data_IF_805647607356
#
_entry.id   IF_805647607356
#
_cell.length_a   1.000
_cell.length_b   1.000
_cell.length_c   1.000
_cell.angle_alpha   90.00
_cell.angle_beta   90.00
_cell.angle_gamma   90.00
#
_symmetry.space_group_name_H-M   'P 1'
#
loop_
_entity.id
_entity.type
_entity.pdbx_description
1 polymer ?
#
# COMPACT_ATOMS: atom_id res chain seq x y z
N UNK A 1 2.35 -18.61 -54.95
CA UNK A 1 2.03 -18.71 -53.59
C UNK A 1 3.30 -18.87 -52.34
N UNK A 2 3.88 -17.31 -52.40
CA UNK A 2 4.35 -17.18 -51.34
C UNK A 2 4.27 -17.32 -49.86
N UNK A 3 4.45 -18.24 -49.31
CA UNK A 3 4.42 -18.46 -47.65
C UNK A 3 5.13 -17.50 -46.99
N UNK A 4 4.27 -16.31 -46.25
CA UNK A 4 4.66 -15.32 -45.28
C UNK A 4 5.15 -16.44 -44.12
N UNK A 5 6.16 -16.53 -43.80
CA UNK A 5 6.83 -16.56 -42.31
C UNK A 5 6.36 -15.86 -41.35
N UNK A 6 5.49 -15.53 -40.58
CA UNK A 6 5.55 -14.32 -39.43
C UNK A 6 7.28 -14.55 -38.22
N UNK A 7 7.72 -13.49 -38.21
CA UNK A 7 9.15 -13.94 -37.36
C UNK A 7 8.41 -14.18 -35.76
N UNK A 8 9.28 -15.32 -35.23
CA UNK A 8 8.89 -15.99 -34.12
C UNK A 8 9.10 -15.04 -33.20
N UNK A 9 8.15 -14.36 -32.16
CA UNK A 9 8.63 -13.88 -31.18
C UNK A 9 9.83 -14.47 -30.74
N UNK A 10 11.56 -13.78 -30.48
CA UNK A 10 12.26 -14.24 -29.49
C UNK A 10 11.86 -14.27 -27.80
N UNK A 11 11.46 -15.33 -27.64
CA UNK A 11 11.91 -15.74 -25.63
C UNK A 11 12.66 -14.78 -25.43
N UNK A 12 12.41 -14.04 -24.47
CA UNK A 12 13.42 -13.20 -23.62
C UNK A 12 13.98 -14.08 -22.82
N UNK A 13 15.52 -13.75 -22.17
CA UNK A 13 15.92 -14.81 -21.04
C UNK A 13 15.31 -14.43 -19.41
N UNK A 14 15.03 -15.65 -18.76
CA UNK A 14 13.95 -15.47 -17.82
C UNK A 14 14.58 -14.61 -16.83
N UNK A 15 16.28 -14.03 -16.93
CA UNK A 15 16.50 -13.20 -15.81
C UNK A 15 15.92 -11.74 -16.61
N UNK A 16 16.10 -11.52 -17.89
CA UNK A 16 15.90 -10.21 -18.22
C UNK A 16 14.15 -9.67 -17.85
N UNK A 17 13.64 -10.64 -18.02
CA UNK A 17 11.72 -10.73 -17.82
C UNK A 17 11.96 -10.22 -16.16
N UNK A 18 12.32 -10.60 -15.62
CA UNK A 18 12.28 -10.52 -14.26
C UNK A 18 12.67 -9.33 -13.59
N UNK A 19 13.68 -8.41 -14.51
CA UNK A 19 14.03 -7.24 -14.59
C UNK A 19 12.91 -6.17 -14.60
N UNK A 20 13.14 -6.15 -15.68
CA UNK A 20 11.43 -5.65 -16.05
C UNK A 20 10.22 -5.31 -15.91
N UNK A 21 9.74 -6.71 -15.00
CA UNK A 21 9.10 -6.92 -13.91
C UNK A 21 9.32 -5.70 -12.67
N UNK A 22 10.73 -6.19 -12.31
CA UNK A 22 10.80 -5.21 -10.89
C UNK A 22 11.04 -3.67 -11.23
N UNK A 23 11.26 -3.44 -12.49
CA UNK A 23 11.27 -1.81 -13.09
C UNK A 23 9.95 -1.57 -12.89
N UNK A 24 9.07 -2.14 -13.69
CA UNK A 24 7.64 -1.77 -13.73
C UNK A 24 6.70 -1.95 -12.32
N UNK A 25 7.29 -2.71 -11.42
CA UNK A 25 6.90 -2.54 -9.80
C UNK A 25 7.13 -1.64 -9.22
N UNK A 26 8.44 -0.97 -9.27
CA UNK A 26 9.17 0.01 -8.88
C UNK A 26 8.36 1.80 -9.50
N UNK A 27 8.45 1.62 -10.66
CA UNK A 27 7.68 2.70 -11.38
C UNK A 27 6.19 2.89 -11.42
N UNK A 28 5.57 1.66 -11.10
CA UNK A 28 3.74 1.80 -10.33
C UNK A 28 3.75 2.18 -9.31
N UNK A 29 5.05 2.10 -7.93
CA UNK A 29 4.92 2.48 -6.31
C UNK A 29 3.98 3.30 -6.31
N UNK A 30 3.04 3.57 -5.22
CA UNK A 30 3.05 4.44 -4.43
C UNK A 30 3.92 4.86 -2.88
N UNK A 31 3.81 5.67 -2.14
CA UNK A 31 4.45 6.24 -0.91
C UNK A 31 3.12 6.48 0.52
N UNK A 32 4.04 6.07 1.39
CA UNK A 32 3.27 6.49 2.69
C UNK A 32 3.76 7.53 3.31
N UNK A 33 3.22 8.64 3.56
CA UNK A 33 4.21 9.58 4.21
C UNK A 33 2.62 10.11 5.57
N UNK A 34 3.69 10.82 6.78
CA UNK A 34 2.61 11.57 7.62
C UNK A 34 2.50 12.80 7.05
N UNK A 35 1.69 13.27 7.44
CA UNK A 35 0.96 14.88 7.60
C UNK A 35 2.51 15.87 8.01
N UNK A 36 3.03 15.51 9.11
CA UNK A 36 4.00 15.86 10.00
C UNK A 36 5.54 15.33 9.34
N UNK A 37 5.30 14.56 8.57
CA UNK A 37 7.15 14.20 7.60
C UNK A 37 6.87 14.93 6.64
N UNK A 38 5.91 14.98 5.56
CA UNK A 38 5.54 15.67 4.72
C UNK A 38 5.79 17.47 4.91
N UNK A 39 5.53 18.03 6.17
CA UNK A 39 6.11 19.54 6.55
C UNK A 39 7.52 19.36 6.76
N UNK A 40 7.90 18.68 7.27
CA UNK A 40 9.57 18.61 8.01
C UNK A 40 10.10 17.99 7.09
N UNK A 41 9.87 17.34 5.84
CA UNK A 41 11.23 16.77 5.20
C UNK A 41 11.37 17.69 3.79
N UNK A 42 12.31 17.46 2.93
CA UNK A 42 12.31 17.89 1.73
C UNK A 42 10.88 18.11 0.99
N UNK A 43 10.87 18.87 0.38
CA UNK A 43 9.60 19.21 -0.89
C UNK A 43 9.89 17.99 -1.92
N UNK A 44 8.70 16.99 -1.27
CA UNK A 44 8.47 15.90 -2.32
C UNK A 44 8.90 15.68 -3.71
N UNK A 45 8.62 16.46 -4.39
CA UNK A 45 8.88 16.35 -5.62
C UNK A 45 10.30 16.55 -6.22
N UNK A 46 11.03 17.26 -4.99
CA UNK A 46 12.15 17.01 -4.98
C UNK A 46 13.10 15.26 -4.64
N UNK A 47 11.89 14.29 -4.48
CA UNK A 47 12.51 13.02 -3.91
C UNK A 47 11.74 12.00 -5.00
N UNK A 48 10.39 12.34 -5.40
CA UNK A 48 9.50 11.36 -6.01
C UNK A 48 8.72 12.39 -7.47
N UNK A 49 8.42 11.31 -8.29
CA UNK A 49 8.02 12.00 -9.79
C UNK A 49 6.35 12.39 -9.16
N UNK A 50 6.39 13.50 -10.26
CA UNK A 50 5.04 14.04 -10.28
C UNK A 50 3.89 12.97 -10.79
N UNK A 51 2.45 13.23 -10.07
CA UNK A 51 1.69 11.64 -10.23
C UNK A 51 2.01 11.07 -10.06
N UNK A 52 2.72 10.73 -8.88
CA UNK A 52 2.45 9.72 -7.63
C UNK A 52 1.71 9.74 -6.63
N UNK A 53 0.92 7.86 -6.76
CA UNK A 53 0.57 8.03 -5.15
C UNK A 53 0.74 8.46 -3.98
N UNK A 54 0.54 8.96 -2.97
CA UNK A 54 1.16 9.59 -2.02
C UNK A 54 -0.14 9.19 -0.93
N UNK A 55 -0.02 8.08 0.19
CA UNK A 55 -0.50 7.63 0.99
C UNK A 55 -0.44 8.71 1.98
N UNK A 56 -1.34 9.13 2.87
CA UNK A 56 -1.43 9.92 3.62
C UNK A 56 -1.91 9.20 5.04
N UNK A 57 -0.96 9.23 6.10
CA UNK A 57 -1.30 8.22 7.09
C UNK A 57 -1.97 8.74 8.28
N UNK A 58 -3.05 8.48 9.04
CA UNK A 58 -3.68 8.85 10.26
C UNK A 58 -3.12 8.61 11.49
N UNK A 59 -1.76 9.15 11.66
CA UNK A 59 -1.85 8.27 13.30
C UNK A 59 -2.26 9.40 14.54
N UNK A 60 -1.88 8.60 15.65
CA UNK A 60 -2.67 8.71 16.53
C UNK A 60 -2.62 10.54 17.02
N UNK A 61 -0.81 11.01 16.67
CA UNK A 61 -1.43 12.59 17.28
C UNK A 61 -1.59 13.58 16.05
N UNK A 62 -2.47 13.06 15.16
CA UNK A 62 -2.67 14.14 14.02
C UNK A 62 -4.52 14.35 14.27
N UNK A 63 -5.06 15.11 13.49
CA UNK A 63 -6.59 15.16 13.41
C UNK A 63 -6.81 15.35 11.60
N UNK A 64 -8.10 14.79 11.37
CA UNK A 64 -8.54 14.88 10.37
C UNK A 64 -8.17 16.08 9.08
N UNK A 65 -7.87 17.38 10.04
CA UNK A 65 -7.93 18.16 9.17
C UNK A 65 -6.05 18.26 9.00
N UNK A 66 -5.80 18.10 9.49
CA UNK A 66 -3.78 17.93 9.32
C UNK A 66 -3.77 17.44 8.03
N UNK A 67 -5.14 15.87 8.07
CA UNK A 67 -5.03 14.93 6.96
C UNK A 67 -5.53 15.76 5.35
N UNK A 68 -6.36 16.65 5.19
CA UNK A 68 -6.82 17.33 4.42
C UNK A 68 -5.75 18.48 4.17
N UNK A 69 -5.35 18.95 5.14
CA UNK A 69 -4.33 19.85 4.85
C UNK A 69 -3.05 19.49 4.23
N UNK A 70 -2.84 18.34 4.22
CA UNK A 70 -1.35 17.40 3.94
C UNK A 70 -2.11 17.07 2.59
N UNK A 71 -3.33 16.66 2.20
CA UNK A 71 -3.45 16.15 0.53
C UNK A 71 -3.86 17.54 -0.15
N UNK A 72 -4.22 19.12 0.86
CA UNK A 72 -4.22 19.81 -0.46
C UNK A 72 -2.72 20.27 -0.97
N UNK A 73 -1.79 20.14 -0.05
CA UNK A 73 -0.31 20.35 -0.47
C UNK A 73 0.00 19.32 -1.44
N UNK A 74 0.07 18.34 -1.21
CA UNK A 74 0.26 17.15 -2.44
C UNK A 74 -0.21 17.41 -3.20
N UNK A 75 -1.73 17.86 -3.49
CA UNK A 75 -2.39 17.95 -5.19
C UNK A 75 -1.87 18.97 -5.58
N UNK A 76 -1.50 19.93 -5.18
CA UNK A 76 -0.64 21.50 -5.72
C UNK A 76 0.24 21.24 -5.96
N UNK A 77 1.37 20.41 -5.56
CA UNK A 77 2.14 19.66 -5.83
C UNK A 77 2.23 18.47 -7.08
N UNK A 78 1.15 18.22 -7.63
CA UNK A 78 1.17 17.60 -8.64
C UNK A 78 1.11 15.95 -8.29
N UNK A 79 1.19 15.65 -6.99
CA UNK A 79 0.30 14.56 -6.39
C UNK A 79 -0.86 13.97 -6.30
N UNK A 80 -1.09 12.41 -6.56
CA UNK A 80 -2.33 11.91 -5.87
C UNK A 80 -2.50 11.61 -4.88
N UNK A 81 -3.00 12.47 -3.83
CA UNK A 81 -2.92 12.26 -2.17
C UNK A 81 -4.25 10.75 -2.45
N UNK A 82 -3.83 10.20 -1.11
CA UNK A 82 -4.65 9.35 -1.04
C UNK A 82 -4.62 9.41 0.62
N UNK A 83 -5.29 9.71 1.13
CA UNK A 83 -5.56 9.96 2.71
C UNK A 83 -6.35 8.30 3.33
N UNK A 84 -5.64 8.04 4.29
CA UNK A 84 -6.17 7.05 5.19
C UNK A 84 -7.23 7.61 6.14
N UNK A 85 -8.57 6.79 5.74
CA UNK A 85 -9.60 7.09 6.72
C UNK A 85 -9.72 5.98 7.75
N UNK A 86 -9.42 6.51 9.04
CA UNK A 86 -9.29 5.47 10.42
C UNK A 86 -10.77 5.72 10.88
N UNK A 87 -11.40 4.63 10.78
CA UNK A 87 -13.02 4.59 11.18
C UNK A 87 -13.11 4.86 12.55
N UNK A 88 -12.14 4.21 13.39
CA UNK A 88 -12.30 3.75 15.18
C UNK A 88 -11.61 5.16 15.26
N UNK A 89 -11.10 6.41 14.79
CA UNK A 89 -10.93 7.97 14.91
C UNK A 89 -12.28 8.67 14.44
N UNK A 90 -13.03 8.61 14.22
CA UNK A 90 -14.01 9.10 13.85
C UNK A 90 -15.12 9.17 14.93
N UNK A 91 -15.03 10.51 15.42
CA UNK A 91 -15.81 10.71 16.60
C UNK A 91 -17.42 10.53 16.01
N UNK A 92 -18.01 10.71 15.51
CA UNK A 92 -19.23 11.44 14.60
C UNK A 92 -19.57 10.85 12.92
N UNK A 93 -20.57 11.08 12.58
CA UNK A 93 -21.28 10.86 11.18
C UNK A 93 -20.73 12.49 10.66
N UNK A 94 -20.90 13.46 11.57
CA UNK A 94 -20.62 14.85 10.87
C UNK A 94 -19.38 14.91 10.62
N UNK A 95 -18.42 14.25 11.81
CA UNK A 95 -17.00 14.69 11.70
C UNK A 95 -16.26 14.08 10.51
N UNK A 96 -17.04 12.37 10.06
CA UNK A 96 -16.38 11.87 8.80
C UNK A 96 -17.11 12.14 7.76
N UNK A 97 -18.18 13.12 7.10
CA UNK A 97 -18.60 14.00 6.74
C UNK A 97 -17.89 14.93 6.19
N UNK A 98 -17.27 16.04 7.18
CA UNK A 98 -16.52 17.01 7.18
C UNK A 98 -15.12 16.65 6.53
N UNK A 99 -14.38 15.38 6.60
CA UNK A 99 -13.24 15.09 6.53
C UNK A 99 -13.53 14.53 5.28
N UNK A 100 -14.43 14.03 4.77
CA UNK A 100 -14.69 13.49 3.19
C UNK A 100 -15.41 14.75 1.90
N UNK A 101 -15.81 15.62 2.67
CA UNK A 101 -16.16 16.59 1.91
C UNK A 101 -14.87 17.44 1.96
N UNK A 102 -14.26 17.92 2.93
CA UNK A 102 -13.17 18.44 2.44
C UNK A 102 -12.18 17.83 1.85
N UNK A 103 -12.04 16.63 1.93
CA UNK A 103 -10.77 15.96 0.80
C UNK A 103 -11.03 15.76 -0.18
N UNK A 104 -12.47 15.71 -0.63
CA UNK A 104 -12.74 15.89 -1.85
C UNK A 104 -12.98 17.31 -2.57
N UNK A 105 -13.54 18.15 -1.30
CA UNK A 105 -13.77 19.32 -2.17
C UNK A 105 -12.53 20.14 -2.17
N UNK A 106 -11.79 20.23 -1.36
CA UNK A 106 -10.39 20.72 -1.17
C UNK A 106 -9.38 20.45 -1.77
N UNK A 107 -9.07 19.14 -1.96
CA UNK A 107 -7.84 18.82 -2.10
C UNK A 107 -7.97 17.69 -3.87
N UNK A 108 -9.29 17.70 -3.97
CA UNK A 108 -9.43 16.65 -5.04
C UNK A 108 -9.74 15.25 -5.13
N UNK A 109 -9.37 14.58 -3.79
CA UNK A 109 -9.18 13.32 -3.55
C UNK A 109 -10.55 12.43 -3.83
N UNK A 110 -10.52 11.83 -5.00
CA UNK A 110 -11.40 10.18 -5.12
C UNK A 110 -11.11 9.14 -4.74
N UNK A 111 -9.60 8.83 -4.19
CA UNK A 111 -9.70 7.80 -3.19
C UNK A 111 -9.18 8.01 -2.08
N UNK A 112 -9.57 6.98 -1.13
CA UNK A 112 -9.03 6.80 0.35
C UNK A 112 -8.72 5.08 0.51
N UNK A 113 -7.99 5.46 1.17
CA UNK A 113 -7.05 4.06 1.93
C UNK A 113 -8.23 3.89 3.22
N UNK A 114 -9.54 2.80 3.19
CA UNK A 114 -10.09 2.90 4.71
C UNK A 114 -9.89 1.71 5.42
N UNK A 115 -9.48 1.81 6.35
CA UNK A 115 -8.92 1.33 7.39
C UNK A 115 -9.61 1.25 9.02
N UNK A 116 -9.63 0.32 9.66
CA UNK A 116 -10.21 0.70 11.09
C UNK A 116 -9.75 1.20 12.08
N UNK A 117 -8.34 1.40 12.24
CA UNK A 117 -7.56 2.38 12.97
C UNK A 117 -7.08 1.58 14.31
N UNK A 118 -6.41 2.26 15.16
CA UNK A 118 -5.94 1.66 16.51
C UNK A 118 -6.58 2.03 17.60
N UNK A 119 -7.43 2.69 17.67
CA UNK A 119 -8.41 3.37 18.63
C UNK A 119 -9.08 2.17 19.67
N UNK A 120 -8.91 2.17 20.97
CA UNK A 120 -9.62 0.98 21.42
C UNK A 120 -9.99 1.50 22.53
N UNK A 121 -11.21 1.35 22.90
CA UNK A 121 -12.31 1.62 22.55
C UNK A 121 -12.62 2.08 20.97
N UNK A 122 -13.72 2.25 20.03
CA UNK A 122 -13.65 3.14 18.84
C UNK A 122 -14.37 4.59 19.70
N UNK A 123 -13.50 5.60 19.17
CA UNK A 123 -14.17 7.62 19.71
C UNK A 123 -15.55 7.27 19.20
N UNK A 124 -15.95 7.16 18.29
CA UNK A 124 -17.72 7.09 17.73
C UNK A 124 -18.29 6.12 17.46
N UNK A 125 -19.34 6.36 16.36
CA UNK A 125 -20.04 5.23 16.10
C UNK A 125 -19.92 4.12 14.94
N UNK A 126 -18.51 4.06 14.75
CA UNK A 126 -17.66 3.49 13.02
C UNK A 126 -16.87 2.49 14.57
N UNK A 127 -17.36 0.84 14.62
CA UNK A 127 -16.45 -0.18 14.99
C UNK A 127 -15.81 -0.37 14.52
N UNK A 128 -15.62 -0.38 13.02
CA UNK A 128 -14.92 -0.86 12.16
C UNK A 128 -14.56 -0.30 10.74
N UNK A 129 -14.02 -0.43 9.48
CA UNK A 129 -14.19 0.02 8.24
C UNK A 129 -15.38 -0.54 7.41
N UNK A 130 -15.70 -1.40 7.96
CA UNK A 130 -16.72 -2.10 7.53
C UNK A 130 -18.32 -1.10 7.61
N UNK A 131 -18.40 -0.69 8.98
CA UNK A 131 -19.34 0.26 9.10
C UNK A 131 -19.18 1.36 8.57
N UNK A 132 -17.95 1.98 8.25
CA UNK A 132 -17.83 3.40 7.92
C UNK A 132 -18.38 3.00 6.67
N UNK A 133 -18.32 2.34 5.91
CA UNK A 133 -18.50 1.75 4.84
C UNK A 133 -19.48 2.15 4.39
N UNK A 134 -20.08 1.26 5.00
CA UNK A 134 -21.98 0.73 4.83
C UNK A 134 -23.08 2.03 5.35
N UNK A 135 -22.29 3.18 6.00
CA UNK A 135 -22.94 4.44 5.53
C UNK A 135 -23.70 5.48 4.23
N UNK A 136 -22.56 4.72 3.72
CA UNK A 136 -22.30 5.54 2.34
C UNK A 136 -22.06 6.43 2.13
N UNK A 137 -21.27 7.46 2.83
CA UNK A 137 -20.56 8.65 3.38
C UNK A 137 -19.11 8.57 2.01
N UNK A 138 -18.68 7.38 1.72
CA UNK A 138 -17.81 7.59 1.06
C UNK A 138 -17.95 8.12 -0.63
N UNK A 139 -19.34 7.18 -0.94
CA UNK A 139 -19.95 7.83 -2.18
C UNK A 139 -20.86 8.97 -2.41
N UNK A 140 -21.24 9.37 -1.41
CA UNK A 140 -22.45 10.74 -0.79
C UNK A 140 -21.26 11.75 -1.39
N UNK A 141 -20.22 11.74 -0.68
CA UNK A 141 -18.90 12.87 -0.72
C UNK A 141 -17.77 12.53 -2.11
N UNK A 142 -18.52 11.40 -3.14
CA UNK A 142 -17.88 11.71 -4.68
C UNK A 142 -16.14 10.93 -4.45
N UNK A 143 -16.05 10.36 -3.16
CA UNK A 143 -15.22 8.87 -3.70
C UNK A 143 -15.39 7.75 -4.57
N UNK A 144 -14.96 7.46 -5.31
CA UNK A 144 -14.68 6.56 -6.51
C UNK A 144 -14.66 5.21 -6.21
N UNK A 145 -12.83 5.61 -5.35
CA UNK A 145 -11.77 4.31 -5.25
C UNK A 145 -11.59 4.06 -3.78
N UNK A 146 -11.82 3.32 -3.22
CA UNK A 146 -11.34 2.46 -2.25
C UNK A 146 -10.57 2.11 -1.71
N UNK A 147 -9.43 1.86 -1.44
CA UNK A 147 -8.23 0.86 -0.58
C UNK A 147 -8.84 0.59 0.07
N UNK A 148 -8.54 -1.05 0.70
CA UNK A 148 -8.24 -1.89 1.76
C UNK A 148 -7.23 -2.56 2.15
N UNK A 149 -6.85 -2.75 3.71
CA UNK A 149 -5.59 -3.64 4.01
C UNK A 149 -5.75 -4.92 3.81
N UNK A 150 -5.17 -5.29 3.00
CA UNK A 150 -4.49 -6.99 3.07
C UNK A 150 -3.78 -7.24 4.36
N UNK A 151 -3.52 -8.83 4.69
CA UNK A 151 -2.64 -9.18 5.53
C UNK A 151 -1.92 -10.18 4.91
N UNK A 152 -1.59 -10.60 4.00
CA UNK A 152 -0.67 -11.91 3.82
C UNK A 152 -0.33 -12.67 4.88
N UNK A 153 0.24 -12.00 5.90
CA UNK A 153 0.92 -13.18 6.81
C UNK A 153 -0.10 -12.66 8.41
N UNK A 154 -0.98 -12.83 8.23
CA UNK A 154 -2.11 -12.60 9.42
C UNK A 154 -1.91 -11.18 10.10
N UNK A 155 -2.96 -11.04 11.00
CA UNK A 155 -2.93 -9.79 11.73
C UNK A 155 -2.71 -10.11 13.57
N UNK A 156 -1.79 -9.69 14.40
CA UNK A 156 -1.41 -9.83 15.45
C UNK A 156 -2.44 -10.51 16.64
N UNK A 157 -3.65 -9.81 16.68
CA UNK A 157 -5.06 -9.36 16.94
C UNK A 157 -6.01 -9.61 16.43
N UNK A 158 -5.77 -9.65 15.18
CA UNK A 158 -7.10 -10.33 14.72
C UNK A 158 -6.77 -11.72 13.82
N UNK A 159 -8.17 -12.78 13.93
CA UNK A 159 -8.07 -14.22 13.81
C UNK A 159 -8.41 -13.89 11.96
N UNK A 160 -7.65 -14.81 11.71
CA UNK A 160 -7.38 -14.63 9.75
C UNK A 160 -8.82 -14.95 9.15
N UNK A 161 -9.51 -16.00 9.55
CA UNK A 161 -11.39 -16.08 9.62
C UNK A 161 -12.00 -14.89 9.44
N UNK A 162 -11.83 -14.26 10.38
CA UNK A 162 -11.84 -12.73 10.52
C UNK A 162 -12.14 -11.45 10.04
N UNK A 163 -10.48 -11.48 9.77
CA UNK A 163 -10.32 -10.82 8.44
C UNK A 163 -10.27 -10.73 6.87
N UNK A 164 -10.52 -12.42 6.66
CA UNK A 164 -10.95 -12.78 5.10
C UNK A 164 -12.45 -12.32 5.19
N UNK A 165 -13.09 -12.42 6.20
CA UNK A 165 -14.22 -12.20 6.51
C UNK A 165 -14.76 -10.59 6.65
N UNK A 166 -14.19 -10.34 6.90
CA UNK A 166 -13.97 -8.78 6.84
C UNK A 166 -14.01 -8.01 5.45
N UNK A 167 -12.98 -8.71 4.72
CA UNK A 167 -12.20 -8.43 3.56
C UNK A 167 -13.54 -8.38 2.66
N UNK A 168 -13.63 -9.40 2.82
CA UNK A 168 -15.32 -9.86 1.96
C UNK A 168 -16.13 -9.29 2.00
N UNK A 169 -17.14 -9.21 3.21
CA UNK A 169 -18.19 -8.14 3.61
C UNK A 169 -17.61 -6.46 2.99
N UNK A 170 -16.73 -5.84 3.04
CA UNK A 170 -16.07 -4.43 2.76
C UNK A 170 -16.10 -4.71 0.96
N UNK A 171 -15.33 -5.38 0.08
CA UNK A 171 -15.52 -5.39 -1.28
C UNK A 171 -17.13 -5.72 -1.51
N UNK A 172 -18.10 -6.33 -1.41
CA UNK A 172 -19.07 -6.40 -1.38
C UNK A 172 -20.03 -5.29 -1.08
N UNK A 173 -19.84 -4.21 0.06
CA UNK A 173 -20.46 -3.32 0.52
C UNK A 173 -19.46 -1.98 -0.74
N UNK A 174 -18.46 -2.09 -1.14
CA UNK A 174 -18.26 -1.29 -1.95
C UNK A 174 -18.41 -1.42 -3.18
N UNK A 175 -19.20 -2.48 -3.81
CA UNK A 175 -19.43 -2.84 -4.79
C UNK A 175 -21.01 -2.61 -4.92
N UNK A 176 -21.48 -2.75 -4.21
CA UNK A 176 -22.91 -2.19 -4.27
C UNK A 176 -22.95 -0.84 -4.35
N UNK A 177 -21.87 0.22 -3.57
CA UNK A 177 -21.61 1.51 -3.54
C UNK A 177 -21.36 1.96 -5.34
N UNK A 178 -20.80 0.82 -6.33
CA UNK A 178 -20.30 1.29 -7.43
C UNK A 178 -18.86 1.93 -7.11
N UNK A 179 -18.32 1.40 -5.95
CA UNK A 179 -16.95 1.82 -5.78
C UNK A 179 -15.86 0.72 -6.29
N UNK A 180 -14.89 1.28 -6.95
CA UNK A 180 -14.06 0.77 -7.56
C UNK A 180 -12.46 0.27 -6.44
N UNK A 181 -12.43 -1.08 -6.28
CA UNK A 181 -11.26 -1.10 -5.16
C UNK A 181 -9.82 -1.40 -5.11
N UNK A 182 -8.73 -1.59 -4.53
CA UNK A 182 -7.92 -2.32 -4.62
C UNK A 182 -7.38 -2.70 -3.09
N UNK A 183 -6.86 -3.30 -3.12
CA UNK A 183 -5.89 -4.16 -1.65
C UNK A 183 -4.98 -3.23 -2.12
N UNK A 184 -4.49 -3.12 -0.31
CA UNK A 184 -2.78 -2.40 -0.20
C UNK A 184 -2.40 -3.61 0.90
N UNK A 185 -1.38 -4.27 0.75
CA UNK A 185 -1.01 -5.27 2.23
C UNK A 185 -0.13 -4.75 3.01
N UNK A 186 0.24 -5.35 3.68
CA UNK A 186 0.66 -5.23 5.03
C UNK A 186 1.97 -5.37 4.74
N UNK A 187 3.30 -4.78 4.74
CA UNK A 187 4.65 -4.67 4.33
C UNK A 187 4.89 -6.32 4.78
N UNK A 188 6.19 -6.81 4.50
CA UNK A 188 6.41 -8.19 4.72
C UNK A 188 8.06 -8.24 4.49
N UNK A 189 8.65 -9.40 4.80
CA UNK A 189 10.07 -9.75 4.18
C UNK A 189 10.06 -11.27 3.53
N UNK A 190 9.13 -11.49 3.05
CA UNK A 190 9.00 -13.27 2.81
C UNK A 190 8.02 -12.70 1.83
N UNK A 191 8.54 -13.27 -0.17
CA UNK A 191 8.07 -13.06 -1.25
C UNK A 191 6.76 -14.07 -0.89
N UNK A 192 6.85 -15.61 -0.40
CA UNK A 192 6.04 -16.61 -0.55
C UNK A 192 4.54 -16.52 0.12
N UNK A 193 4.60 -15.92 1.39
CA UNK A 193 3.16 -15.82 2.01
C UNK A 193 2.50 -14.50 1.35
N UNK A 194 2.99 -13.50 0.89
CA UNK A 194 2.36 -12.37 -0.12
C UNK A 194 2.39 -12.97 -1.56
N UNK A 195 2.86 -13.79 -2.21
CA UNK A 195 2.26 -14.35 -3.41
C UNK A 195 1.06 -15.44 -3.35
N UNK A 196 1.73 -16.26 -2.26
CA UNK A 196 0.56 -17.22 -1.93
C UNK A 196 -0.55 -16.65 -1.59
N UNK A 197 -1.19 -15.81 -0.45
CA UNK A 197 -2.01 -14.59 -0.42
C UNK A 197 -2.69 -14.23 -1.44
N UNK A 198 -1.42 -13.90 -2.44
CA UNK A 198 -2.31 -12.94 -3.74
C UNK A 198 -3.21 -14.03 -4.73
N UNK A 199 -2.71 -15.23 -5.14
CA UNK A 199 -3.00 -16.06 -5.67
C UNK A 199 -4.75 -16.82 -5.07
N UNK A 200 -4.35 -16.62 -3.32
CA UNK A 200 -5.65 -17.13 -3.07
C UNK A 200 -6.67 -16.39 -2.97
N UNK A 201 -6.63 -15.06 -3.10
CA UNK A 201 -7.41 -13.82 -3.11
C UNK A 201 -8.33 -13.75 -4.62
N UNK A 202 -7.36 -14.07 -5.43
CA UNK A 202 -7.45 -13.74 -6.66
C UNK A 202 -8.22 -14.86 -7.27
N UNK A 203 -8.36 -16.08 -6.36
CA UNK A 203 -9.74 -17.19 -7.13
C UNK A 203 -11.27 -16.18 -6.72
N UNK A 204 -11.17 -15.60 -5.60
CA UNK A 204 -11.78 -14.71 -5.38
C UNK A 204 -12.37 -13.44 -6.16
N UNK A 205 -12.08 -13.09 -6.21
CA UNK A 205 -11.64 -11.50 -6.52
C UNK A 205 -10.71 -11.32 -7.46
N UNK A 206 -10.68 -11.54 -8.71
CA UNK A 206 -9.99 -11.60 -9.66
C UNK A 206 -9.47 -9.98 -10.42
N UNK A 207 -10.60 -9.07 -10.17
CA UNK A 207 -10.75 -8.20 -11.20
C UNK A 207 -10.14 -7.15 -10.11
N UNK A 208 -9.82 -7.40 -8.88
CA UNK A 208 -9.35 -6.61 -7.26
C UNK A 208 -7.51 -6.48 -7.59
N UNK A 209 -7.46 -5.03 -8.32
CA UNK A 209 -6.20 -5.12 -8.09
C UNK A 209 -5.13 -5.00 -6.65
N UNK A 210 -3.92 -5.55 -6.57
CA UNK A 210 -3.23 -5.53 -5.22
C UNK A 210 -2.16 -5.05 -5.44
N UNK A 211 -2.22 -4.18 -4.30
CA UNK A 211 -0.50 -3.41 -4.15
C UNK A 211 -0.01 -3.89 -3.12
N UNK A 212 1.06 -4.16 -2.93
CA UNK A 212 2.41 -5.14 -2.17
C UNK A 212 2.87 -4.36 -1.41
N UNK A 213 2.97 -4.01 -0.37
CA UNK A 213 3.26 -3.69 1.06
C UNK A 213 4.90 -3.76 1.49
N UNK A 214 5.57 -2.41 0.86
CA UNK A 214 6.84 -3.10 1.15
C UNK A 214 7.63 -2.05 2.06
N UNK A 215 8.77 -2.56 2.88
CA UNK A 215 9.73 -1.69 4.14
C UNK A 215 10.63 -0.58 3.30
N UNK A 216 10.21 0.15 2.97
CA UNK A 216 11.68 1.30 2.28
C UNK A 216 12.72 1.00 2.86
N UNK A 217 13.57 2.08 2.32
CA UNK A 217 14.87 1.61 3.11
C UNK A 217 15.41 2.29 4.44
N UNK A 218 15.44 1.43 5.51
CA UNK A 218 15.68 1.74 6.71
C UNK A 218 16.55 1.07 7.51
N UNK A 219 17.59 1.42 8.79
CA UNK A 219 17.99 0.43 9.39
C UNK A 219 16.72 -0.51 10.40
N UNK A 220 18.04 -1.61 10.39
CA UNK A 220 17.36 -2.52 10.84
C UNK A 220 17.17 -2.65 12.05
N UNK A 221 17.10 -1.76 13.13
CA UNK A 221 16.14 -1.74 14.57
C UNK A 221 15.02 -1.19 14.43
N UNK A 222 15.12 -0.19 12.69
CA UNK A 222 13.74 0.38 12.38
C UNK A 222 12.93 -0.75 11.80
N UNK A 223 13.23 -1.57 11.42
CA UNK A 223 12.30 -2.33 10.79
C UNK A 223 11.89 -3.62 12.04
N UNK A 224 12.74 -3.89 12.79
CA UNK A 224 12.50 -4.86 13.33
C UNK A 224 11.51 -4.10 14.34
N UNK A 225 11.39 -3.19 14.79
CA UNK A 225 10.50 -2.32 15.73
C UNK A 225 8.99 -2.38 15.06
N UNK A 226 9.35 -2.24 13.41
CA UNK A 226 7.81 -1.93 12.44
C UNK A 226 7.36 -3.66 12.58
N UNK A 227 8.09 -4.39 12.18
CA UNK A 227 8.13 -5.89 12.15
C UNK A 227 7.42 -6.52 13.65
N UNK A 228 7.11 -5.94 14.72
CA UNK A 228 6.87 -6.09 15.80
C UNK A 228 5.64 -6.03 16.06
N UNK A 229 5.82 -4.73 15.91
CA UNK A 229 4.59 -3.77 16.13
C UNK A 229 3.00 -4.49 15.02
N UNK A 230 3.50 -5.04 13.84
CA UNK A 230 2.87 -4.88 12.49
C UNK A 230 2.12 -6.32 12.73
N UNK A 231 3.10 -7.51 13.91
CA UNK A 231 3.14 -8.88 14.01
C UNK A 231 3.54 -9.70 12.86
N UNK A 232 4.40 -9.13 11.76
CA UNK A 232 5.22 -9.94 11.09
C UNK A 232 6.63 -10.16 11.49
N UNK A 233 7.07 -10.34 12.63
CA UNK A 233 7.82 -11.02 13.66
C UNK A 233 8.36 -12.03 12.87
N UNK A 234 7.19 -13.02 12.47
CA UNK A 234 7.00 -14.73 12.10
C UNK A 234 8.15 -14.60 11.40
N UNK A 235 8.01 -13.64 9.85
CA UNK A 235 8.72 -13.85 8.92
C UNK A 235 9.96 -12.81 8.73
N UNK A 236 9.78 -11.99 10.19
CA UNK A 236 11.37 -11.44 10.30
C UNK A 236 12.80 -12.86 10.91
N UNK A 237 11.93 -13.54 11.59
CA UNK A 237 12.41 -14.91 12.60
C UNK A 237 12.86 -15.95 11.01
N UNK A 238 11.67 -15.84 10.61
CA UNK A 238 12.11 -17.34 9.44
C UNK A 238 13.01 -16.91 8.51
N UNK A 239 13.42 -15.08 7.71
CA UNK A 239 14.09 -14.79 7.61
C UNK A 239 15.66 -15.18 8.32
N UNK A 240 15.49 -15.10 9.36
CA UNK A 240 16.56 -14.92 10.45
C UNK A 240 17.83 -16.28 10.05
N UNK A 241 16.71 -17.40 9.97
CA UNK A 241 17.03 -18.60 10.20
C UNK A 241 17.88 -18.96 9.02
N UNK A 242 17.62 -18.33 7.64
CA UNK A 242 18.40 -18.63 6.40
C UNK A 242 19.58 -17.32 6.16
N UNK A 243 20.48 -17.55 7.06
CA UNK A 243 21.61 -16.44 7.53
C UNK A 243 21.90 -15.34 6.54
N UNK A 244 22.35 -16.03 5.32
CA UNK A 244 22.66 -15.55 4.33
C UNK A 244 21.64 -14.77 3.36
N UNK A 245 20.03 -15.22 3.38
CA UNK A 245 19.37 -13.86 2.70
C UNK A 245 19.11 -12.83 4.16
N UNK A 246 19.06 -13.35 5.25
CA UNK A 246 18.94 -12.21 6.17
C UNK A 246 20.32 -11.37 6.47
N UNK A 247 21.10 -11.70 6.42
CA UNK A 247 22.68 -11.07 6.31
C UNK A 247 22.27 -9.83 4.92
N UNK A 248 22.18 -10.47 3.70
CA UNK A 248 21.98 -9.13 2.51
C UNK A 248 20.58 -8.27 2.87
N UNK A 249 19.22 -8.63 3.49
CA UNK A 249 18.86 -8.01 3.44
C UNK A 249 18.51 -6.82 4.87
N UNK A 250 19.85 -7.34 5.75
CA UNK A 250 20.20 -6.54 6.66
C UNK A 250 21.64 -5.48 6.37
N UNK A 251 22.24 -6.19 5.69
CA UNK A 251 23.42 -5.34 4.85
C UNK A 251 23.03 -4.33 3.98
N UNK A 252 21.68 -4.49 2.92
CA UNK A 252 21.47 -3.71 2.13
C UNK A 252 20.69 -2.65 2.78
N UNK A 253 20.11 -2.54 3.86
CA UNK A 253 18.71 -1.59 4.38
C UNK A 253 18.24 -1.26 3.37
N UNK A 254 17.88 -2.21 2.25
CA UNK A 254 17.17 -1.71 0.62
C UNK A 254 16.17 -3.12 0.90
N UNK A 255 14.86 -2.64 -0.36
CA UNK A 255 13.91 -3.50 -0.26
C UNK A 255 14.15 -4.38 -1.80
N UNK A 256 15.38 -3.98 -3.02
CA UNK A 256 15.56 -4.33 -4.00
C UNK A 256 15.32 -6.30 -3.97
N UNK A 257 16.05 -6.63 -3.03
CA UNK A 257 16.13 -8.18 -2.54
C UNK A 257 14.54 -9.05 -2.78
N UNK A 258 13.72 -8.21 -1.95
CA UNK A 258 12.36 -8.64 -2.28
C UNK A 258 12.04 -8.72 -3.12
N UNK A 259 11.99 -6.83 -3.76
CA UNK A 259 11.23 -6.66 -5.03
C UNK A 259 11.52 -7.98 -6.30
N UNK A 260 12.73 -8.53 -6.22
CA UNK A 260 13.19 -9.12 -7.18
C UNK A 260 12.87 -10.34 -6.95
N UNK A 261 12.66 -11.13 -6.27
CA UNK A 261 11.71 -12.09 -5.55
C UNK A 261 10.29 -12.10 -6.11
N UNK A 262 9.74 -11.17 -5.46
CA UNK A 262 8.03 -10.72 -6.09
C UNK A 262 8.09 -10.35 -7.70
N UNK A 263 8.51 -10.20 -8.26
CA UNK A 263 9.34 -9.96 -9.70
C UNK A 263 8.81 -11.29 -10.22
N UNK A 264 10.21 -12.06 -9.62
CA UNK A 264 10.91 -13.38 -10.17
C UNK A 264 9.55 -14.69 -9.31
N UNK A 265 8.64 -14.19 -8.62
CA UNK A 265 7.41 -15.21 -8.33
C UNK A 265 6.00 -14.59 -8.77
N UNK A 266 6.51 -13.21 -9.69
CA UNK A 266 4.49 -13.04 -10.11
C UNK A 266 4.34 -13.67 -11.37
N UNK A 267 3.14 -14.24 -11.30
CA UNK A 267 2.11 -15.38 -12.48
C UNK A 267 0.90 -14.81 -12.91
N UNK A 268 0.23 -15.33 -13.81
CA UNK A 268 -0.75 -14.86 -13.80
C UNK A 268 -1.79 -15.06 -12.74
N UNK A 269 -1.72 -16.15 -11.77
CA UNK A 269 -2.93 -16.43 -11.29
C UNK A 269 -1.92 -15.55 -9.65
N UNK A 270 -1.20 -14.71 -9.52
CA UNK A 270 -0.55 -13.64 -8.44
C UNK A 270 -0.01 -12.63 -8.98
N UNK A 271 -0.92 -11.88 -10.04
CA UNK A 271 -0.20 -10.89 -10.87
C UNK A 271 -0.40 -9.45 -9.08
N UNK A 272 0.55 -8.86 -9.61
CA UNK A 272 0.87 -7.46 -8.72
C UNK A 272 0.26 -6.68 -9.13
N UNK A 273 -0.88 -5.75 -8.68
CA UNK A 273 -0.86 -4.37 -9.00
C UNK A 273 0.04 -3.06 -9.16
N UNK A 274 1.02 -3.17 -8.44
CA UNK A 274 1.99 -2.12 -7.74
C UNK A 274 2.54 -2.28 -6.72
N UNK A 275 3.34 -1.22 -6.02
CA UNK A 275 4.20 -1.63 -4.68
C UNK A 275 3.59 -0.55 -4.01
N UNK A 276 4.02 -0.53 -2.09
CA UNK A 276 3.32 0.59 -1.46
C UNK A 276 4.83 0.58 -1.05
N UNK A 277 4.90 1.82 -0.53
CA UNK A 277 6.56 1.51 0.00
C UNK A 277 6.15 2.53 1.45
N UNK A 278 6.46 1.81 2.44
CA UNK A 278 6.58 2.27 3.80
C UNK A 278 7.62 3.11 4.00
N UNK A 279 7.67 4.68 4.30
CA UNK A 279 8.56 5.19 4.40
C UNK A 279 9.16 5.12 5.71
N UNK A 280 9.61 4.16 6.51
CA UNK A 280 10.25 3.74 7.80
C UNK A 280 11.61 4.36 8.36
N UNK A 281 12.54 4.48 7.21
CA UNK A 281 13.74 5.35 6.95
C UNK A 281 13.56 6.55 6.82
N UNK A 282 12.74 7.00 6.45
CA UNK A 282 12.30 8.56 6.24
C UNK A 282 12.32 9.17 4.38
N UNK A 283 11.41 9.98 4.52
CA UNK A 283 11.49 10.84 2.51
C UNK A 283 12.74 10.82 2.10
N UNK A 284 13.57 10.92 2.42
CA UNK A 284 15.07 11.54 1.82
C UNK A 284 15.30 10.40 1.70
N UNK A 285 15.64 9.21 2.15
CA UNK A 285 16.09 7.68 2.61
C UNK A 285 15.35 7.08 1.03
N UNK A 286 13.94 7.35 1.24
CA UNK A 286 12.84 6.62 -0.01
C UNK A 286 12.99 7.25 -0.94
N UNK A 287 13.64 8.72 -1.14
CA UNK A 287 13.58 9.04 -2.56
C UNK A 287 14.88 8.70 -3.19
N UNK A 288 15.93 8.81 -2.40
CA UNK A 288 17.13 8.67 -2.85
C UNK A 288 17.31 7.47 -3.61
N UNK A 289 16.78 6.18 -2.65
CA UNK A 289 16.44 4.92 -3.43
C UNK A 289 16.00 5.20 -4.51
N UNK A 290 14.64 5.32 -4.47
CA UNK A 290 13.65 5.32 -5.81
C UNK A 290 14.17 5.88 -6.94
N UNK A 291 15.08 7.14 -6.77
CA UNK A 291 15.75 7.82 -7.72
C UNK A 291 16.94 6.79 -8.21
N UNK A 292 17.71 6.06 -7.73
CA UNK A 292 19.05 5.34 -7.77
C UNK A 292 18.21 3.72 -8.37
N UNK A 293 17.33 3.21 -7.54
CA UNK A 293 16.08 2.43 -8.45
C UNK A 293 15.60 2.14 -10.14
N UNK A 294 15.34 3.70 -10.28
CA UNK A 294 15.33 4.14 -11.95
C UNK A 294 16.21 4.17 -12.58
N UNK A 295 17.36 4.42 -12.30
CA UNK A 295 18.73 4.64 -13.35
C UNK A 295 19.64 3.27 -13.15
N UNK A 296 18.68 1.96 -13.47
CA UNK A 296 19.43 0.92 -13.36
C UNK A 296 18.60 0.33 -14.80
N UNK A 297 18.81 1.46 -15.97
CA UNK A 297 18.52 1.33 -17.41
C UNK A 297 19.60 0.94 -18.05
#
# INVERSE_FOLDING_TARGET
>A
MTTGHAPAALAMPAGQMGQERAARLVAAASIEVSPKDELAGPPLRDLVRSGMRVYVNYPASVTHHDIVAACVRLSRAGFLPVPHVAARRLASYTQAADFLRRATGEAGVDEALLIGGDADPPVGPFPDALALLQSGLLARFGMRRVGFAGYPEGHPHIARRTLDGALCGKLAAAAQQGLTTEIVTQFGFDPLPILGWIAAFRRDFDDCPVRVGVAGPAGVATLAKFAVRCGIAGSLRALAKHHTAFARILAEATPDGLIAALAAGESPAAPIGGLHIFTFGGLRRTGDWLHQSRGLR
#
